data_IF_729861994286
#
_entry.id   IF_729861994286
#
_cell.length_a   1.000
_cell.length_b   1.000
_cell.length_c   1.000
_cell.angle_alpha   90.00
_cell.angle_beta   90.00
_cell.angle_gamma   90.00
#
_symmetry.space_group_name_H-M   'P 1'
#
loop_
_entity.id
_entity.type
_entity.pdbx_description
1 polymer ?
2 polymer ?
3 non-polymer ?
4 non-polymer ?
5 non-polymer ?
6 non-polymer ?
7 water ?
#
# COMPACT_ATOMS: atom_id res chain seq x y z
N UNK A 1 19.39 15.34 -18.64
CA UNK A 1 18.25 14.45 -18.86
C UNK A 1 17.02 15.17 -19.41
N UNK A 2 16.05 14.40 -19.90
CA UNK A 2 14.77 14.96 -20.27
C UNK A 2 13.82 14.73 -19.11
N UNK A 3 13.32 15.81 -18.52
CA UNK A 3 12.48 15.70 -17.34
C UNK A 3 11.00 15.78 -17.72
N UNK A 4 10.18 14.94 -17.09
CA UNK A 4 8.74 14.91 -17.35
C UNK A 4 7.95 15.59 -16.24
N UNK A 5 7.04 16.47 -16.63
CA UNK A 5 6.18 17.18 -15.68
C UNK A 5 4.74 16.79 -15.91
N UNK A 6 4.10 16.27 -14.86
CA UNK A 6 2.70 15.90 -14.95
C UNK A 6 1.79 16.88 -14.22
N UNK A 7 0.64 17.16 -14.85
CA UNK A 7 -0.37 18.07 -14.32
C UNK A 7 -1.78 17.53 -14.51
N UNK A 8 -2.67 17.80 -13.55
CA UNK A 8 -2.32 18.36 -12.25
C UNK A 8 -1.82 17.22 -11.37
N UNK A 9 -1.31 17.50 -10.17
CA UNK A 9 -0.85 16.44 -9.27
C UNK A 9 -2.03 15.65 -8.70
N UNK A 10 -3.12 16.35 -8.44
CA UNK A 10 -4.34 15.70 -7.97
C UNK A 10 -5.49 16.13 -8.86
N UNK A 11 -6.20 15.13 -9.38
CA UNK A 11 -7.30 15.35 -10.30
C UNK A 11 -8.56 14.72 -9.70
N UNK A 12 -9.61 15.53 -9.53
CA UNK A 12 -10.85 15.05 -8.94
C UNK A 12 -11.98 15.11 -9.96
N UNK A 13 -12.80 14.06 -9.99
CA UNK A 13 -13.92 14.00 -10.91
C UNK A 13 -15.03 13.13 -10.33
N UNK A 14 -15.93 12.66 -11.18
CA UNK A 14 -16.97 11.75 -10.72
C UNK A 14 -17.16 10.64 -11.75
N UNK A 15 -17.91 9.61 -11.37
CA UNK A 15 -18.16 8.48 -12.26
C UNK A 15 -18.85 8.95 -13.54
N UNK A 16 -18.24 8.62 -14.68
CA UNK A 16 -18.82 8.94 -15.97
C UNK A 16 -18.20 10.17 -16.63
N UNK A 17 -17.32 10.86 -15.92
CA UNK A 17 -16.78 12.09 -16.46
C UNK A 17 -15.67 11.81 -17.45
N UNK A 18 -15.28 12.84 -18.18
CA UNK A 18 -14.13 12.79 -19.05
C UNK A 18 -12.96 13.49 -18.38
N UNK A 19 -11.88 12.75 -18.19
CA UNK A 19 -10.71 13.28 -17.52
C UNK A 19 -9.54 13.32 -18.51
N UNK A 20 -8.77 14.40 -18.48
CA UNK A 20 -7.58 14.51 -19.32
C UNK A 20 -6.37 14.83 -18.44
N UNK A 21 -5.37 13.95 -18.48
CA UNK A 21 -4.16 14.15 -17.71
C UNK A 21 -3.09 14.72 -18.63
N UNK A 22 -2.25 15.60 -18.10
CA UNK A 22 -1.23 16.25 -18.91
C UNK A 22 0.19 15.76 -18.56
N UNK A 23 1.04 15.71 -19.57
CA UNK A 23 2.44 15.30 -19.43
C UNK A 23 3.26 16.13 -20.40
N UNK A 24 4.14 16.98 -19.87
CA UNK A 24 5.03 17.78 -20.72
C UNK A 24 6.50 17.46 -20.48
N UNK A 25 7.23 17.25 -21.57
CA UNK A 25 8.65 16.93 -21.50
C UNK A 25 9.45 18.21 -21.62
N UNK A 26 10.64 18.22 -21.02
CA UNK A 26 11.52 19.41 -21.08
C UNK A 26 12.06 19.68 -22.47
N UNK A 27 11.91 18.72 -23.38
CA UNK A 27 12.28 18.91 -24.76
C UNK A 27 11.56 17.86 -25.60
N UNK A 28 11.60 18.00 -26.92
CA UNK A 28 10.93 17.06 -27.82
C UNK A 28 11.26 15.59 -27.56
N UNK A 29 10.24 14.73 -27.50
CA UNK A 29 10.47 13.31 -27.34
C UNK A 29 9.91 12.47 -28.49
N UNK A 30 9.41 13.16 -29.51
CA UNK A 30 9.03 12.51 -30.77
C UNK A 30 8.10 11.31 -30.61
N UNK A 31 7.09 11.46 -29.75
CA UNK A 31 6.09 10.41 -29.51
C UNK A 31 6.57 9.22 -28.71
N UNK A 32 7.80 9.26 -28.22
CA UNK A 32 8.32 8.18 -27.38
C UNK A 32 7.80 8.31 -25.95
N UNK A 33 6.50 8.08 -25.77
CA UNK A 33 5.90 8.25 -24.44
C UNK A 33 4.90 7.13 -24.15
N UNK A 34 5.04 6.53 -22.97
CA UNK A 34 4.13 5.47 -22.52
C UNK A 34 3.37 5.92 -21.28
N UNK A 35 2.20 5.33 -21.02
CA UNK A 35 1.40 5.67 -19.84
C UNK A 35 1.14 4.43 -18.99
N UNK A 36 1.35 4.57 -17.68
CA UNK A 36 1.10 3.49 -16.73
C UNK A 36 0.10 3.89 -15.65
N UNK A 37 -0.60 2.89 -15.11
CA UNK A 37 -1.52 3.08 -14.00
C UNK A 37 -1.03 2.28 -12.80
N UNK A 38 -0.99 2.90 -11.63
CA UNK A 38 -0.54 2.20 -10.42
C UNK A 38 -1.51 2.38 -9.25
N UNK A 39 -1.92 1.25 -8.68
CA UNK A 39 -2.73 1.24 -7.48
C UNK A 39 -1.87 0.89 -6.25
N UNK A 40 -2.33 1.30 -5.08
CA UNK A 40 -1.55 1.10 -3.88
C UNK A 40 -1.24 -0.37 -3.71
N UNK A 41 0.03 -0.69 -3.49
CA UNK A 41 0.47 -2.06 -3.27
C UNK A 41 0.71 -2.87 -4.52
N UNK A 42 0.63 -2.24 -5.69
CA UNK A 42 0.79 -2.96 -6.94
C UNK A 42 1.87 -2.36 -7.84
N UNK A 43 2.39 -3.19 -8.73
CA UNK A 43 3.34 -2.73 -9.73
C UNK A 43 2.59 -1.88 -10.72
N UNK A 44 3.30 -0.95 -11.39
CA UNK A 44 2.72 -0.14 -12.45
C UNK A 44 2.17 -1.02 -13.56
N UNK A 45 1.10 -0.57 -14.19
CA UNK A 45 0.42 -1.36 -15.23
C UNK A 45 0.31 -0.56 -16.53
N UNK A 46 0.86 -1.10 -17.62
CA UNK A 46 0.88 -0.40 -18.90
C UNK A 46 -0.52 -0.16 -19.44
N UNK A 47 -0.79 1.07 -19.84
CA UNK A 47 -2.10 1.43 -20.41
C UNK A 47 -1.98 1.80 -21.89
N UNK A 48 -1.10 2.74 -22.17
CA UNK A 48 -0.91 3.29 -23.51
C UNK A 48 0.59 3.29 -23.80
N UNK A 49 0.98 2.83 -25.00
CA UNK A 49 2.37 2.93 -25.41
C UNK A 49 2.52 3.69 -26.75
N UNK A 50 3.73 4.20 -26.97
CA UNK A 50 4.02 5.02 -28.14
C UNK A 50 2.93 6.07 -28.40
N UNK A 51 2.66 6.89 -27.39
CA UNK A 51 1.73 8.02 -27.45
C UNK A 51 0.25 7.67 -27.48
N UNK A 52 -0.15 6.80 -28.40
CA UNK A 52 -1.57 6.58 -28.64
C UNK A 52 -1.98 5.15 -28.95
N UNK A 53 -1.10 4.19 -28.67
CA UNK A 53 -1.42 2.79 -28.92
C UNK A 53 -1.96 2.13 -27.64
N UNK A 54 -3.16 1.56 -27.73
CA UNK A 54 -3.81 0.98 -26.57
C UNK A 54 -3.27 -0.42 -26.28
N UNK A 55 -2.72 -0.59 -25.08
CA UNK A 55 -2.21 -1.89 -24.68
C UNK A 55 -3.32 -2.92 -24.72
N UNK A 56 -2.97 -4.14 -25.09
CA UNK A 56 -3.95 -5.21 -25.16
C UNK A 56 -4.57 -5.44 -23.78
N UNK A 57 -5.89 -5.60 -23.76
CA UNK A 57 -6.60 -5.88 -22.53
C UNK A 57 -7.05 -4.64 -21.78
N UNK A 58 -6.60 -3.48 -22.23
CA UNK A 58 -6.97 -2.22 -21.58
C UNK A 58 -8.24 -1.66 -22.20
N UNK A 59 -9.18 -1.21 -21.35
CA UNK A 59 -10.46 -0.67 -21.80
C UNK A 59 -10.30 0.41 -22.87
N UNK A 60 -11.18 0.38 -23.86
CA UNK A 60 -11.22 1.35 -24.93
C UNK A 60 -11.39 2.79 -24.44
N UNK A 61 -11.85 2.97 -23.21
CA UNK A 61 -12.11 4.31 -22.70
C UNK A 61 -10.83 5.09 -22.41
N UNK A 62 -9.69 4.38 -22.36
CA UNK A 62 -8.37 5.01 -22.24
C UNK A 62 -7.80 5.36 -23.62
N UNK A 63 -7.32 6.58 -23.79
CA UNK A 63 -6.69 6.97 -25.05
C UNK A 63 -5.55 7.96 -24.82
N UNK A 64 -4.52 7.91 -25.66
CA UNK A 64 -3.39 8.82 -25.53
C UNK A 64 -3.30 9.74 -26.72
N UNK A 65 -2.69 10.90 -26.53
CA UNK A 65 -2.55 11.87 -27.62
C UNK A 65 -1.37 12.78 -27.34
N UNK A 66 -0.84 13.43 -28.37
CA UNK A 66 0.21 14.40 -28.18
C UNK A 66 1.29 14.36 -29.25
N UNK A 67 2.24 15.29 -29.14
CA UNK A 67 3.39 15.38 -30.03
C UNK A 67 4.37 16.39 -29.47
N UNK A 68 5.61 16.34 -29.94
CA UNK A 68 6.63 17.27 -29.46
C UNK A 68 6.91 17.03 -27.99
N UNK A 69 6.62 18.04 -27.18
CA UNK A 69 6.84 17.95 -25.74
C UNK A 69 5.55 17.74 -24.96
N UNK A 70 4.40 17.90 -25.61
CA UNK A 70 3.11 17.91 -24.90
C UNK A 70 2.20 16.70 -25.18
N UNK A 71 1.88 15.97 -24.12
CA UNK A 71 1.09 14.75 -24.25
C UNK A 71 -0.06 14.74 -23.28
N UNK A 72 -1.07 13.93 -23.58
CA UNK A 72 -2.22 13.77 -22.68
C UNK A 72 -2.69 12.34 -22.66
N UNK A 73 -3.25 11.93 -21.53
CA UNK A 73 -4.02 10.70 -21.45
C UNK A 73 -5.47 11.08 -21.17
N UNK A 74 -6.41 10.44 -21.86
CA UNK A 74 -7.82 10.75 -21.67
C UNK A 74 -8.58 9.51 -21.26
N UNK A 75 -9.40 9.64 -20.23
CA UNK A 75 -10.34 8.58 -19.86
C UNK A 75 -11.75 9.12 -20.14
N UNK A 76 -12.47 8.45 -21.03
CA UNK A 76 -13.69 9.02 -21.59
C UNK A 76 -14.91 8.94 -20.67
N UNK A 77 -15.01 7.86 -19.89
CA UNK A 77 -16.10 7.70 -18.93
C UNK A 77 -15.56 7.08 -17.64
N UNK A 78 -15.11 7.92 -16.73
CA UNK A 78 -14.52 7.45 -15.49
C UNK A 78 -15.33 6.35 -14.84
N UNK A 79 -14.65 5.31 -14.40
CA UNK A 79 -15.27 4.24 -13.65
C UNK A 79 -14.64 4.18 -12.26
N UNK A 80 -15.36 3.62 -11.27
CA UNK A 80 -14.82 3.57 -9.91
C UNK A 80 -13.43 2.93 -9.87
N UNK A 81 -13.19 1.91 -10.67
CA UNK A 81 -11.90 1.21 -10.62
C UNK A 81 -10.76 1.96 -11.31
N UNK A 82 -11.04 3.16 -11.82
CA UNK A 82 -10.00 3.98 -12.45
C UNK A 82 -9.22 4.83 -11.45
N UNK A 83 -9.67 4.86 -10.19
CA UNK A 83 -8.94 5.61 -9.17
C UNK A 83 -7.54 4.99 -8.98
N UNK A 84 -6.52 5.82 -9.13
CA UNK A 84 -5.15 5.35 -9.12
C UNK A 84 -4.22 6.52 -9.36
N UNK A 85 -2.93 6.25 -9.41
CA UNK A 85 -1.94 7.22 -9.83
C UNK A 85 -1.45 6.84 -11.22
N UNK A 86 -1.35 7.84 -12.10
CA UNK A 86 -0.94 7.63 -13.48
C UNK A 86 0.41 8.29 -13.75
N UNK A 87 1.32 7.53 -14.36
CA UNK A 87 2.68 7.99 -14.63
C UNK A 87 2.92 7.98 -16.13
N UNK A 88 3.63 8.98 -16.64
CA UNK A 88 4.11 8.93 -18.01
C UNK A 88 5.60 8.62 -17.97
N UNK A 89 6.12 8.12 -19.10
CA UNK A 89 7.52 7.68 -19.20
C UNK A 89 8.00 7.96 -20.60
N UNK A 90 9.06 8.75 -20.75
CA UNK A 90 9.69 8.93 -22.06
C UNK A 90 10.89 8.01 -22.21
N UNK A 91 11.19 7.60 -23.44
CA UNK A 91 12.34 6.72 -23.73
C UNK A 91 13.10 7.21 -24.96
N UNK A 92 13.04 8.52 -25.19
CA UNK A 92 13.90 9.14 -26.17
C UNK A 92 15.32 9.17 -25.64
N UNK A 93 15.52 9.84 -24.51
CA UNK A 93 16.82 9.82 -23.84
C UNK A 93 16.78 8.66 -22.87
N UNK A 94 17.74 8.64 -21.94
CA UNK A 94 17.71 7.63 -20.88
C UNK A 94 16.40 7.76 -20.13
N UNK A 95 15.77 6.63 -19.80
CA UNK A 95 14.40 6.63 -19.32
C UNK A 95 14.13 7.55 -18.13
N UNK A 96 13.08 8.36 -18.25
CA UNK A 96 12.60 9.14 -17.11
C UNK A 96 11.09 9.10 -17.05
N UNK A 97 10.56 9.20 -15.82
CA UNK A 97 9.13 9.16 -15.57
C UNK A 97 8.67 10.48 -14.98
N UNK A 98 7.40 10.82 -15.20
CA UNK A 98 6.78 11.93 -14.51
C UNK A 98 6.50 11.55 -13.07
N UNK A 99 6.18 12.55 -12.24
CA UNK A 99 5.95 12.30 -10.81
C UNK A 99 4.55 11.76 -10.51
N UNK A 100 3.70 11.71 -11.54
CA UNK A 100 2.40 11.07 -11.40
C UNK A 100 1.23 11.99 -11.13
N UNK A 101 0.06 11.57 -11.61
CA UNK A 101 -1.18 12.28 -11.33
C UNK A 101 -2.13 11.33 -10.62
N UNK A 102 -2.60 11.73 -9.45
CA UNK A 102 -3.51 10.92 -8.65
C UNK A 102 -4.96 11.32 -8.93
N UNK A 103 -5.79 10.32 -9.22
CA UNK A 103 -7.20 10.53 -9.54
C UNK A 103 -8.11 10.08 -8.40
N UNK A 104 -9.02 10.94 -7.95
CA UNK A 104 -10.01 10.55 -6.95
C UNK A 104 -11.42 10.94 -7.41
N UNK A 105 -12.43 10.31 -6.81
CA UNK A 105 -13.81 10.50 -7.25
C UNK A 105 -14.70 11.05 -6.13
N UNK A 106 -15.65 11.89 -6.51
CA UNK A 106 -16.75 12.24 -5.62
C UNK A 106 -17.92 11.32 -5.92
N UNK A 107 -18.59 10.90 -4.86
CA UNK A 107 -19.79 10.07 -4.98
C UNK A 107 -20.77 10.58 -3.94
N UNK A 108 -21.94 9.97 -3.87
CA UNK A 108 -22.93 10.33 -2.85
C UNK A 108 -22.36 10.06 -1.46
N UNK A 109 -22.94 10.71 -0.45
CA UNK A 109 -22.49 10.54 0.92
C UNK A 109 -22.79 9.12 1.39
N UNK A 110 -21.84 8.53 2.12
CA UNK A 110 -22.08 7.21 2.70
C UNK A 110 -21.59 7.23 4.14
N UNK A 111 -22.48 6.90 5.07
CA UNK A 111 -22.18 6.95 6.50
C UNK A 111 -21.28 5.80 6.90
N UNK A 112 -20.35 6.06 7.82
CA UNK A 112 -19.44 5.00 8.28
C UNK A 112 -20.19 3.97 9.12
N UNK A 113 -19.79 2.71 9.03
CA UNK A 113 -20.11 1.76 10.07
C UNK A 113 -18.99 1.83 11.10
N UNK A 114 -19.35 1.85 12.38
CA UNK A 114 -18.37 2.08 13.44
C UNK A 114 -18.21 0.86 14.35
N UNK A 115 -16.95 0.48 14.59
CA UNK A 115 -16.65 -0.71 15.37
C UNK A 115 -15.54 -0.41 16.38
N UNK A 116 -15.61 -1.05 17.55
CA UNK A 116 -14.57 -0.88 18.56
C UNK A 116 -14.02 -2.23 19.03
N UNK A 117 -12.72 -2.23 19.37
CA UNK A 117 -12.01 -3.45 19.77
C UNK A 117 -11.28 -3.24 21.10
N UNK A 118 -11.62 -4.04 22.12
CA UNK A 118 -10.93 -3.97 23.40
C UNK A 118 -9.51 -4.48 23.24
N UNK A 119 -8.60 -4.10 24.13
CA UNK A 119 -7.21 -4.57 24.06
C UNK A 119 -7.13 -6.09 24.18
N UNK A 120 -6.10 -6.67 23.57
CA UNK A 120 -5.83 -8.08 23.63
C UNK A 120 -5.28 -8.50 24.98
N UNK A 121 -5.59 -9.72 25.42
CA UNK A 121 -4.92 -10.29 26.59
C UNK A 121 -3.41 -10.37 26.39
N UNK A 122 -3.00 -10.71 25.16
CA UNK A 122 -1.56 -10.85 24.88
C UNK A 122 -0.83 -9.50 24.98
N UNK A 123 -1.47 -8.44 24.55
CA UNK A 123 -0.86 -7.11 24.65
C UNK A 123 -0.82 -6.58 26.09
N UNK A 124 -1.91 -6.79 26.82
CA UNK A 124 -1.98 -6.36 28.20
C UNK A 124 -0.89 -7.06 28.99
N UNK A 125 -0.68 -8.33 28.69
CA UNK A 125 0.38 -9.10 29.36
C UNK A 125 1.76 -8.47 29.14
N UNK A 126 1.89 -7.70 28.05
CA UNK A 126 3.17 -7.06 27.73
C UNK A 126 3.31 -5.67 28.34
N UNK A 127 2.23 -5.15 28.91
CA UNK A 127 2.30 -3.90 29.64
C UNK A 127 1.70 -2.70 28.94
N UNK A 128 0.93 -2.96 27.89
CA UNK A 128 0.36 -1.90 27.07
C UNK A 128 -1.08 -2.23 26.70
N UNK A 129 -1.89 -1.19 26.54
CA UNK A 129 -3.26 -1.36 26.11
C UNK A 129 -3.52 -0.51 24.87
N UNK A 130 -3.85 -1.18 23.76
CA UNK A 130 -4.26 -0.48 22.55
C UNK A 130 -5.74 -0.70 22.32
N UNK A 131 -6.48 0.40 22.15
CA UNK A 131 -7.89 0.31 21.83
C UNK A 131 -8.06 0.78 20.38
N UNK A 132 -8.81 0.04 19.59
CA UNK A 132 -8.93 0.38 18.17
C UNK A 132 -10.37 0.64 17.75
N UNK A 133 -10.55 1.76 17.06
CA UNK A 133 -11.84 2.15 16.52
C UNK A 133 -11.78 2.09 14.99
N UNK A 134 -12.71 1.36 14.40
CA UNK A 134 -12.81 1.25 12.94
C UNK A 134 -14.02 1.99 12.38
N UNK A 135 -13.78 2.81 11.36
CA UNK A 135 -14.85 3.44 10.59
C UNK A 135 -14.83 2.83 9.20
N UNK A 136 -15.86 2.07 8.86
CA UNK A 136 -15.83 1.30 7.63
C UNK A 136 -16.69 1.90 6.51
N UNK A 137 -16.07 2.02 5.34
CA UNK A 137 -16.73 2.36 4.08
C UNK A 137 -17.64 3.58 4.08
N UNK A 138 -17.03 4.75 4.15
CA UNK A 138 -17.77 6.00 4.18
C UNK A 138 -17.31 6.97 3.10
N UNK A 139 -18.13 7.98 2.85
CA UNK A 139 -17.76 9.10 1.99
C UNK A 139 -18.59 10.33 2.38
N UNK A 140 -17.96 11.52 2.45
CA UNK A 140 -16.61 11.89 2.04
C UNK A 140 -15.54 11.46 3.02
N UNK A 141 -14.30 11.80 2.69
CA UNK A 141 -13.15 11.34 3.42
C UNK A 141 -13.07 11.98 4.80
N UNK A 142 -13.52 13.22 4.91
CA UNK A 142 -13.47 13.95 6.17
C UNK A 142 -14.32 13.25 7.21
N UNK A 143 -13.70 12.86 8.31
CA UNK A 143 -14.39 12.18 9.39
C UNK A 143 -13.65 12.43 10.68
N UNK A 144 -14.38 12.85 11.71
CA UNK A 144 -13.75 13.16 12.98
C UNK A 144 -14.01 12.09 14.05
N UNK A 145 -12.93 11.50 14.53
CA UNK A 145 -12.97 10.54 15.61
C UNK A 145 -12.44 11.21 16.87
N UNK A 146 -13.19 11.07 17.96
CA UNK A 146 -12.78 11.61 19.26
C UNK A 146 -12.78 10.49 20.28
N UNK A 147 -11.68 10.37 21.01
CA UNK A 147 -11.58 9.37 22.07
C UNK A 147 -12.03 9.98 23.39
N UNK A 148 -12.92 9.28 24.09
CA UNK A 148 -13.39 9.73 25.38
C UNK A 148 -13.22 8.62 26.41
N UNK A 149 -12.53 8.94 27.50
CA UNK A 149 -12.31 7.98 28.58
C UNK A 149 -13.08 8.43 29.83
N UNK A 150 -14.03 7.61 30.27
CA UNK A 150 -14.99 8.03 31.30
C UNK A 150 -15.63 9.36 30.90
N UNK A 151 -15.88 9.49 29.61
CA UNK A 151 -16.51 10.67 29.00
C UNK A 151 -15.65 11.94 29.02
N UNK A 152 -14.37 11.80 29.32
CA UNK A 152 -13.43 12.92 29.19
C UNK A 152 -12.64 12.85 27.88
N UNK A 153 -12.68 13.94 27.11
CA UNK A 153 -12.06 13.97 25.78
C UNK A 153 -10.54 13.82 25.88
N UNK A 154 -9.99 12.86 25.14
CA UNK A 154 -8.56 12.59 25.16
C UNK A 154 -7.82 13.36 24.09
N UNK A 155 -6.55 13.63 24.34
CA UNK A 155 -5.64 14.07 23.28
C UNK A 155 -4.23 13.56 23.53
N UNK A 156 -3.48 13.35 22.45
CA UNK A 156 -2.07 13.04 22.53
C UNK A 156 -1.70 11.58 22.65
N UNK A 157 -2.72 10.72 22.74
CA UNK A 157 -2.48 9.29 22.93
C UNK A 157 -3.09 8.42 21.83
N UNK A 158 -3.49 9.05 20.72
CA UNK A 158 -4.09 8.32 19.61
C UNK A 158 -3.42 8.61 18.28
N UNK A 159 -3.51 7.64 17.37
CA UNK A 159 -3.05 7.83 16.01
C UNK A 159 -4.07 7.22 15.07
N UNK A 160 -4.28 7.84 13.91
CA UNK A 160 -5.21 7.26 12.94
C UNK A 160 -4.59 7.21 11.56
N UNK A 161 -5.18 6.41 10.68
CA UNK A 161 -4.83 6.47 9.27
C UNK A 161 -6.00 6.02 8.39
N UNK A 162 -6.03 6.55 7.17
CA UNK A 162 -7.15 6.28 6.25
C UNK A 162 -6.68 5.49 5.03
N UNK A 163 -7.57 4.64 4.50
CA UNK A 163 -7.26 3.84 3.33
C UNK A 163 -7.23 4.71 2.08
N UNK A 164 -6.66 4.16 1.02
CA UNK A 164 -6.86 4.71 -0.30
C UNK A 164 -8.35 4.58 -0.62
N UNK A 165 -8.80 5.28 -1.65
CA UNK A 165 -10.19 5.21 -2.07
C UNK A 165 -10.49 3.84 -2.67
N UNK A 166 -11.63 3.26 -2.30
CA UNK A 166 -11.99 1.91 -2.73
C UNK A 166 -12.28 1.80 -4.23
N UNK A 167 -11.80 0.72 -4.82
CA UNK A 167 -11.91 0.47 -6.27
C UNK A 167 -13.33 0.17 -6.76
N UNK A 168 -14.20 -0.26 -5.87
CA UNK A 168 -15.53 -0.67 -6.29
C UNK A 168 -16.62 0.31 -5.85
N UNK A 169 -16.54 0.82 -4.62
CA UNK A 169 -17.57 1.71 -4.12
C UNK A 169 -17.12 3.15 -3.85
N UNK A 170 -15.84 3.43 -4.08
CA UNK A 170 -15.30 4.79 -3.98
C UNK A 170 -15.35 5.39 -2.59
N UNK A 171 -15.47 4.54 -1.57
CA UNK A 171 -15.48 5.02 -0.19
C UNK A 171 -14.09 4.93 0.44
N UNK A 172 -14.01 5.34 1.70
CA UNK A 172 -12.78 5.21 2.47
C UNK A 172 -13.08 4.49 3.77
N UNK A 173 -12.03 3.96 4.39
CA UNK A 173 -12.14 3.44 5.76
C UNK A 173 -11.05 4.10 6.61
N UNK A 174 -11.25 4.11 7.93
CA UNK A 174 -10.40 4.86 8.84
C UNK A 174 -10.17 4.04 10.11
N UNK A 175 -8.91 3.88 10.50
CA UNK A 175 -8.55 3.15 11.72
C UNK A 175 -7.92 4.11 12.71
N UNK A 176 -8.38 4.06 13.96
CA UNK A 176 -7.83 4.91 15.02
C UNK A 176 -7.47 4.04 16.22
N UNK A 177 -6.24 4.17 16.72
CA UNK A 177 -5.87 3.46 17.95
C UNK A 177 -5.38 4.36 19.07
N UNK A 178 -6.01 4.18 20.23
CA UNK A 178 -5.62 4.85 21.46
C UNK A 178 -4.71 3.90 22.22
N UNK A 179 -3.57 4.40 22.66
CA UNK A 179 -2.61 3.55 23.36
C UNK A 179 -2.19 4.12 24.72
N UNK A 180 -2.39 3.31 25.76
CA UNK A 180 -2.02 3.67 27.11
C UNK A 180 -1.17 2.55 27.69
N UNK A 181 -0.26 2.90 28.59
CA UNK A 181 0.41 1.88 29.39
C UNK A 181 -0.68 1.16 30.19
N UNK A 182 -0.43 -0.09 30.58
CA UNK A 182 -1.44 -0.86 31.30
C UNK A 182 -1.81 -0.21 32.61
N UNK A 183 -0.88 0.53 33.20
CA UNK A 183 -1.12 1.21 34.47
C UNK A 183 -2.11 2.35 34.28
N UNK A 184 -1.88 3.17 33.25
CA UNK A 184 -2.81 4.24 32.89
C UNK A 184 -4.17 3.69 32.47
N UNK A 185 -4.14 2.57 31.75
CA UNK A 185 -5.35 1.89 31.29
C UNK A 185 -6.23 1.48 32.46
N UNK A 186 -5.63 0.90 33.49
CA UNK A 186 -6.40 0.39 34.63
C UNK A 186 -6.89 1.49 35.57
N UNK A 187 -6.71 2.74 35.16
CA UNK A 187 -7.13 3.89 35.96
C UNK A 187 -8.54 4.35 35.62
N UNK A 188 -9.07 3.86 34.51
CA UNK A 188 -10.38 4.30 34.03
C UNK A 188 -11.28 3.11 33.72
N UNK A 189 -12.55 3.41 33.53
CA UNK A 189 -13.57 2.37 33.40
C UNK A 189 -14.05 2.25 31.96
N UNK A 190 -14.60 3.35 31.44
CA UNK A 190 -15.25 3.34 30.14
C UNK A 190 -14.38 3.94 29.03
N UNK A 191 -14.20 3.20 27.95
CA UNK A 191 -13.46 3.70 26.80
C UNK A 191 -14.40 3.82 25.63
N UNK A 192 -14.49 5.02 25.08
CA UNK A 192 -15.41 5.27 23.99
C UNK A 192 -14.75 5.96 22.82
N UNK A 193 -15.15 5.61 21.61
CA UNK A 193 -14.80 6.44 20.48
C UNK A 193 -16.08 7.03 19.89
N UNK A 194 -16.05 8.34 19.61
CA UNK A 194 -17.22 9.06 19.17
C UNK A 194 -16.99 9.60 17.76
N UNK A 195 -17.87 9.24 16.83
CA UNK A 195 -17.66 9.54 15.42
C UNK A 195 -18.64 10.57 14.88
N UNK A 196 -18.09 11.58 14.20
CA UNK A 196 -18.89 12.58 13.50
C UNK A 196 -18.58 12.48 12.01
N UNK A 197 -19.59 12.59 11.17
CA UNK A 197 -19.42 12.45 9.72
C UNK A 197 -20.65 12.98 8.99
N UNK A 198 -20.46 13.41 7.75
CA UNK A 198 -21.55 14.00 6.97
C UNK A 198 -22.75 13.06 6.93
N UNK A 199 -22.47 11.76 6.95
CA UNK A 199 -23.52 10.76 6.82
C UNK A 199 -24.27 10.44 8.09
N UNK A 200 -23.89 11.06 9.20
CA UNK A 200 -24.49 10.80 10.50
C UNK A 200 -25.21 12.04 11.05
N UNK A 201 -26.51 11.90 11.33
CA UNK A 201 -27.30 13.03 11.83
C UNK A 201 -26.75 13.58 13.16
N UNK A 202 -26.32 12.68 14.04
CA UNK A 202 -25.61 13.09 15.25
C UNK A 202 -24.53 12.06 15.57
N UNK A 203 -23.52 12.47 16.36
CA UNK A 203 -22.37 11.62 16.69
C UNK A 203 -22.76 10.20 17.05
N UNK A 204 -21.99 9.24 16.56
CA UNK A 204 -22.17 7.84 16.92
C UNK A 204 -21.08 7.43 17.90
N UNK A 205 -21.49 6.83 19.01
CA UNK A 205 -20.54 6.41 20.04
C UNK A 205 -20.55 4.91 20.22
N UNK A 206 -19.37 4.30 20.13
CA UNK A 206 -19.21 2.90 20.48
C UNK A 206 -18.24 2.84 21.65
N UNK A 207 -18.58 2.05 22.66
CA UNK A 207 -17.77 2.03 23.87
C UNK A 207 -17.78 0.68 24.55
N UNK A 208 -16.84 0.48 25.46
CA UNK A 208 -16.84 -0.72 26.28
C UNK A 208 -16.27 -0.39 27.66
N UNK A 209 -16.50 -1.28 28.61
CA UNK A 209 -15.94 -1.14 29.94
C UNK A 209 -14.69 -1.99 30.05
N UNK A 210 -13.62 -1.43 30.60
CA UNK A 210 -12.38 -2.16 30.76
C UNK A 210 -12.62 -3.45 31.50
N UNK A 211 -12.05 -4.54 30.99
CA UNK A 211 -12.12 -5.82 31.66
C UNK A 211 -13.34 -6.65 31.30
N UNK A 212 -14.25 -6.09 30.52
CA UNK A 212 -15.52 -6.79 30.26
C UNK A 212 -15.36 -7.92 29.24
N UNK A 213 -14.31 -7.84 28.44
CA UNK A 213 -13.99 -8.92 27.52
C UNK A 213 -12.58 -8.73 26.96
N UNK B 1 1.35 -17.84 -19.98
CA UNK B 1 1.39 -16.39 -19.83
C UNK B 1 2.60 -15.94 -19.02
N UNK B 2 3.00 -14.69 -19.19
CA UNK B 2 4.25 -14.20 -18.62
C UNK B 2 4.11 -13.84 -17.13
N UNK B 3 5.17 -14.11 -16.38
CA UNK B 3 5.26 -13.65 -15.00
C UNK B 3 6.71 -13.37 -14.57
N UNK B 4 6.91 -12.25 -13.89
CA UNK B 4 8.20 -11.92 -13.30
C UNK B 4 8.05 -11.93 -11.80
N UNK B 5 8.91 -12.68 -11.11
CA UNK B 5 8.85 -12.73 -9.66
C UNK B 5 10.21 -12.37 -9.05
N UNK B 6 10.23 -11.33 -8.21
CA UNK B 6 11.49 -10.91 -7.59
C UNK B 6 11.69 -11.53 -6.22
N UNK B 7 12.95 -11.65 -5.82
CA UNK B 7 13.32 -12.16 -4.50
C UNK B 7 14.45 -11.33 -3.92
N UNK B 8 14.61 -11.39 -2.60
CA UNK B 8 15.63 -10.61 -1.92
C UNK B 8 15.04 -9.35 -1.33
N UNK B 9 15.88 -8.55 -0.69
CA UNK B 9 15.45 -7.31 -0.07
C UNK B 9 15.62 -7.35 1.44
N UNK B 10 15.27 -6.26 2.11
CA UNK B 10 15.39 -6.19 3.56
C UNK B 10 16.16 -4.96 4.00
N UNK B 11 16.70 -4.98 5.21
CA UNK B 11 17.46 -3.85 5.72
C UNK B 11 18.97 -4.11 5.68
N UNK B 12 19.72 -3.13 5.22
CA UNK B 12 21.15 -3.25 5.05
C UNK B 12 21.83 -2.00 5.62
N UNK B 13 22.97 -2.19 6.26
CA UNK B 13 23.78 -1.07 6.76
C UNK B 13 24.39 -0.33 5.57
N UNK B 14 24.49 1.01 5.67
CA UNK B 14 25.19 1.75 4.61
C UNK B 14 26.59 1.18 4.38
N UNK B 15 27.00 1.07 3.12
CA UNK B 15 28.29 0.49 2.80
C UNK B 15 28.19 -0.98 2.43
N UNK B 16 27.15 -1.65 2.90
CA UNK B 16 27.00 -3.10 2.69
C UNK B 16 26.33 -3.44 1.36
N UNK B 17 26.42 -4.72 0.95
CA UNK B 17 25.86 -5.16 -0.33
C UNK B 17 24.56 -5.91 -0.16
N UNK B 18 23.79 -5.99 -1.23
CA UNK B 18 22.59 -6.80 -1.27
C UNK B 18 22.37 -7.21 -2.71
N UNK B 19 21.77 -8.39 -2.91
CA UNK B 19 21.50 -8.88 -4.26
C UNK B 19 20.02 -9.22 -4.46
N UNK B 20 19.46 -8.76 -5.58
CA UNK B 20 18.06 -9.04 -5.90
C UNK B 20 18.04 -10.00 -7.07
N UNK B 21 16.97 -10.77 -7.18
CA UNK B 21 16.81 -11.65 -8.33
C UNK B 21 15.43 -11.46 -8.95
N UNK B 22 15.32 -11.81 -10.21
CA UNK B 22 14.06 -11.72 -10.94
C UNK B 22 13.89 -12.98 -11.78
N UNK B 23 12.92 -13.82 -11.41
CA UNK B 23 12.68 -15.05 -12.13
C UNK B 23 11.54 -14.89 -13.13
N UNK B 24 11.78 -15.30 -14.37
CA UNK B 24 10.79 -15.15 -15.42
C UNK B 24 10.17 -16.48 -15.80
N UNK B 25 8.88 -16.45 -16.12
CA UNK B 25 8.21 -17.57 -16.76
C UNK B 25 7.28 -17.04 -17.83
N UNK B 26 7.14 -17.78 -18.92
CA UNK B 26 6.34 -17.33 -20.04
C UNK B 26 7.17 -16.51 -21.00
N UNK B 27 8.43 -16.29 -20.63
CA UNK B 27 9.38 -15.60 -21.50
C UNK B 27 10.82 -15.84 -21.06
N UNK B 28 11.75 -15.56 -21.97
CA UNK B 28 13.18 -15.70 -21.67
C UNK B 28 13.89 -14.36 -21.84
N UNK B 29 14.79 -14.06 -20.93
CA UNK B 29 15.55 -12.82 -21.02
C UNK B 29 16.60 -12.90 -22.13
N UNK B 30 16.53 -13.98 -22.92
CA UNK B 30 17.41 -14.10 -24.07
C UNK B 30 16.79 -13.39 -25.26
N UNK B 31 15.51 -13.03 -25.12
CA UNK B 31 14.80 -12.36 -26.20
C UNK B 31 14.20 -11.05 -25.72
N UNK B 32 14.60 -10.63 -24.52
CA UNK B 32 14.04 -9.43 -23.95
C UNK B 32 15.06 -8.64 -23.14
N UNK B 33 14.85 -7.34 -23.03
CA UNK B 33 15.65 -6.50 -22.15
C UNK B 33 15.12 -6.53 -20.72
N UNK B 34 15.96 -6.97 -19.79
CA UNK B 34 15.63 -6.93 -18.37
C UNK B 34 16.03 -5.59 -17.80
N UNK B 35 15.08 -4.90 -17.18
CA UNK B 35 15.31 -3.57 -16.62
C UNK B 35 15.00 -3.53 -15.11
N UNK B 36 15.65 -2.62 -14.41
CA UNK B 36 15.39 -2.42 -12.98
C UNK B 36 14.96 -0.98 -12.77
N UNK B 37 13.84 -0.81 -12.07
CA UNK B 37 13.25 0.51 -11.85
C UNK B 37 12.90 0.61 -10.38
N UNK B 38 13.22 1.73 -9.74
CA UNK B 38 12.95 1.83 -8.31
C UNK B 38 11.99 2.97 -7.93
N UNK B 39 11.25 2.76 -6.86
CA UNK B 39 10.23 3.72 -6.47
C UNK B 39 10.36 4.05 -4.99
N UNK B 40 10.40 5.33 -4.69
CA UNK B 40 10.48 5.82 -3.32
C UNK B 40 9.67 7.10 -3.21
N UNK B 41 9.08 7.34 -2.03
CA UNK B 41 8.29 8.54 -1.80
C UNK B 41 9.07 9.82 -2.16
N UNK B 42 8.43 10.73 -2.88
CA UNK B 42 9.06 11.98 -3.26
C UNK B 42 10.04 11.82 -4.42
N UNK B 43 10.22 10.59 -4.91
CA UNK B 43 11.14 10.34 -6.02
C UNK B 43 10.47 9.56 -7.14
N UNK B 44 9.15 9.47 -7.12
CA UNK B 44 8.39 8.68 -8.07
C UNK B 44 9.09 7.43 -8.57
N UNK B 45 9.04 7.21 -9.89
CA UNK B 45 9.67 6.03 -10.49
C UNK B 45 10.98 6.40 -11.18
N UNK B 46 12.01 5.59 -10.98
CA UNK B 46 13.33 5.95 -11.47
C UNK B 46 14.10 4.78 -12.06
N UNK B 47 14.40 4.87 -13.35
CA UNK B 47 15.12 3.81 -14.04
C UNK B 47 16.52 3.63 -13.46
N UNK B 48 16.92 2.38 -13.23
CA UNK B 48 18.17 2.07 -12.54
C UNK B 48 19.21 1.39 -13.44
N UNK B 49 18.80 0.34 -14.16
CA UNK B 49 19.75 -0.44 -14.96
C UNK B 49 19.07 -1.41 -15.91
N UNK B 50 19.84 -1.92 -16.86
CA UNK B 50 19.34 -2.91 -17.80
C UNK B 50 20.47 -3.78 -18.33
N UNK B 51 20.10 -4.93 -18.88
CA UNK B 51 21.05 -5.80 -19.55
C UNK B 51 20.38 -6.31 -20.82
N UNK B 52 21.13 -6.37 -21.91
CA UNK B 52 20.58 -6.68 -23.22
C UNK B 52 20.17 -8.14 -23.33
N UNK B 53 19.33 -8.48 -24.32
CA UNK B 53 18.98 -9.88 -24.54
C UNK B 53 20.21 -10.74 -24.81
N UNK B 54 21.14 -10.27 -25.64
CA UNK B 54 22.34 -11.04 -25.90
C UNK B 54 23.33 -10.96 -24.74
N UNK B 55 22.94 -10.24 -23.69
CA UNK B 55 23.72 -10.15 -22.47
C UNK B 55 25.08 -9.48 -22.63
N UNK B 56 25.35 -8.94 -23.81
CA UNK B 56 26.62 -8.30 -24.06
C UNK B 56 26.67 -6.86 -23.59
N UNK B 57 25.51 -6.33 -23.22
CA UNK B 57 25.37 -4.90 -22.99
C UNK B 57 24.68 -4.56 -21.66
N UNK B 58 25.37 -3.83 -20.78
CA UNK B 58 24.75 -3.34 -19.55
C UNK B 58 24.78 -1.81 -19.48
N UNK B 59 23.70 -1.25 -18.91
CA UNK B 59 23.51 0.20 -18.78
C UNK B 59 23.04 0.56 -17.37
N UNK B 60 23.50 1.69 -16.85
CA UNK B 60 23.18 2.11 -15.48
C UNK B 60 22.95 3.62 -15.39
N UNK B 61 22.14 4.04 -14.43
CA UNK B 61 21.96 5.46 -14.17
C UNK B 61 23.20 6.04 -13.49
N UNK B 62 23.46 7.33 -13.71
CA UNK B 62 24.62 7.99 -13.15
C UNK B 62 24.75 7.70 -11.66
N UNK B 63 23.62 7.68 -10.97
CA UNK B 63 23.62 7.58 -9.51
C UNK B 63 24.07 6.21 -8.97
N UNK B 64 23.94 5.16 -9.76
CA UNK B 64 24.25 3.81 -9.28
C UNK B 64 25.45 3.22 -10.00
N UNK B 65 25.87 3.86 -11.08
CA UNK B 65 26.98 3.36 -11.88
C UNK B 65 28.24 3.17 -11.05
N UNK B 66 28.80 1.97 -11.10
CA UNK B 66 30.03 1.67 -10.38
C UNK B 66 29.78 0.98 -9.06
N UNK B 67 28.53 1.00 -8.61
CA UNK B 67 28.16 0.30 -7.39
C UNK B 67 27.26 -0.90 -7.70
N UNK B 68 26.43 -0.76 -8.74
CA UNK B 68 25.43 -1.78 -9.09
C UNK B 68 25.87 -2.61 -10.29
N UNK B 69 25.53 -3.89 -10.29
CA UNK B 69 25.84 -4.77 -11.40
C UNK B 69 24.64 -5.64 -11.75
N UNK B 70 24.24 -5.60 -13.02
CA UNK B 70 23.15 -6.45 -13.51
C UNK B 70 23.71 -7.68 -14.19
N UNK B 71 23.09 -8.84 -13.97
CA UNK B 71 23.53 -10.04 -14.65
C UNK B 71 22.36 -10.95 -14.94
N UNK B 72 22.61 -12.03 -15.67
CA UNK B 72 21.59 -13.03 -15.98
C UNK B 72 22.11 -14.45 -15.78
N UNK B 73 21.19 -15.37 -15.60
CA UNK B 73 21.47 -16.79 -15.69
C UNK B 73 20.39 -17.41 -16.56
N UNK B 74 20.68 -17.55 -17.85
CA UNK B 74 19.69 -18.02 -18.82
C UNK B 74 19.22 -19.43 -18.55
N UNK B 75 20.04 -20.20 -17.84
CA UNK B 75 19.65 -21.54 -17.41
C UNK B 75 18.51 -21.45 -16.41
N UNK B 76 18.63 -20.50 -15.49
CA UNK B 76 17.63 -20.29 -14.45
C UNK B 76 16.47 -19.42 -14.94
N UNK B 77 16.58 -18.91 -16.17
CA UNK B 77 15.67 -17.88 -16.66
C UNK B 77 15.52 -16.78 -15.63
N UNK B 78 16.65 -16.36 -15.07
CA UNK B 78 16.65 -15.42 -13.96
C UNK B 78 17.65 -14.28 -14.16
N UNK B 79 17.26 -13.08 -13.76
CA UNK B 79 18.14 -11.93 -13.78
C UNK B 79 18.47 -11.49 -12.36
N UNK B 80 19.54 -10.72 -12.22
CA UNK B 80 19.96 -10.29 -10.90
C UNK B 80 20.36 -8.84 -10.90
N UNK B 81 20.36 -8.25 -9.71
CA UNK B 81 20.91 -6.92 -9.50
C UNK B 81 21.74 -6.96 -8.24
N UNK B 82 23.06 -7.00 -8.40
CA UNK B 82 23.96 -6.93 -7.28
C UNK B 82 24.11 -5.46 -6.89
N UNK B 83 23.80 -5.15 -5.64
CA UNK B 83 23.94 -3.78 -5.14
C UNK B 83 25.10 -3.73 -4.16
N UNK B 84 26.06 -2.85 -4.42
CA UNK B 84 27.23 -2.73 -3.58
C UNK B 84 27.37 -1.33 -2.99
N UNK B 85 27.98 -1.24 -1.80
CA UNK B 85 28.18 0.04 -1.14
C UNK B 85 26.90 0.87 -1.14
N UNK B 86 25.82 0.27 -0.66
CA UNK B 86 24.53 0.94 -0.60
C UNK B 86 24.54 2.19 0.30
N UNK B 87 23.82 3.22 -0.14
CA UNK B 87 23.66 4.45 0.62
C UNK B 87 22.17 4.58 0.94
N UNK B 88 21.82 5.43 1.90
CA UNK B 88 20.40 5.59 2.23
C UNK B 88 19.59 6.12 1.04
N UNK B 89 20.23 6.88 0.17
CA UNK B 89 19.61 7.36 -1.06
C UNK B 89 19.08 6.21 -1.92
N UNK B 90 19.61 5.01 -1.71
CA UNK B 90 19.20 3.85 -2.50
C UNK B 90 17.94 3.18 -1.98
N UNK B 91 17.48 3.61 -0.81
CA UNK B 91 16.28 3.04 -0.20
C UNK B 91 15.06 3.18 -1.11
N UNK B 92 14.41 2.07 -1.42
CA UNK B 92 13.31 2.10 -2.36
C UNK B 92 12.71 0.73 -2.50
N UNK B 93 11.55 0.68 -3.17
CA UNK B 93 11.06 -0.58 -3.72
C UNK B 93 11.67 -0.75 -5.10
N UNK B 94 12.28 -1.92 -5.33
CA UNK B 94 12.93 -2.22 -6.60
C UNK B 94 12.08 -3.17 -7.45
N UNK B 95 11.75 -2.76 -8.67
CA UNK B 95 11.00 -3.59 -9.61
C UNK B 95 11.91 -4.10 -10.72
N UNK B 96 11.67 -5.32 -11.19
CA UNK B 96 12.22 -5.71 -12.47
C UNK B 96 11.12 -5.56 -13.50
N UNK B 97 11.50 -5.24 -14.73
CA UNK B 97 10.54 -5.13 -15.81
C UNK B 97 11.18 -5.54 -17.12
N UNK B 98 10.36 -6.03 -18.03
CA UNK B 98 10.82 -6.47 -19.33
C UNK B 98 10.35 -5.52 -20.41
N UNK B 99 11.19 -5.29 -21.41
CA UNK B 99 10.72 -4.72 -22.67
C UNK B 99 11.39 -5.43 -23.83
N UNK B 100 10.59 -5.72 -24.86
CA UNK B 100 11.06 -6.50 -26.00
C UNK B 100 12.22 -5.82 -26.71
N UNK B 101 12.12 -4.51 -26.91
CA UNK B 101 13.20 -3.73 -27.52
C UNK B 101 13.33 -2.44 -26.71
N UNK B 102 14.37 -1.67 -26.97
CA UNK B 102 14.56 -0.43 -26.21
C UNK B 102 13.48 0.61 -26.53
N UNK B 103 12.69 0.38 -27.57
CA UNK B 103 11.60 1.29 -27.89
C UNK B 103 10.23 0.68 -27.60
N UNK B 104 10.22 -0.48 -26.96
CA UNK B 104 8.97 -1.11 -26.50
C UNK B 104 8.67 -0.66 -25.07
N UNK B 105 7.41 -0.78 -24.63
CA UNK B 105 7.06 -0.37 -23.27
C UNK B 105 7.33 -1.45 -22.24
N UNK B 106 7.29 -1.10 -20.97
CA UNK B 106 7.42 -2.12 -19.92
C UNK B 106 6.05 -2.73 -19.68
N UNK B 107 5.77 -3.84 -20.35
CA UNK B 107 4.45 -4.48 -20.25
C UNK B 107 4.33 -5.51 -19.13
N UNK B 108 5.47 -6.05 -18.69
CA UNK B 108 5.45 -6.95 -17.55
C UNK B 108 6.39 -6.43 -16.48
N UNK B 109 5.92 -6.44 -15.23
CA UNK B 109 6.70 -5.97 -14.09
C UNK B 109 6.72 -7.02 -13.00
N UNK B 110 7.78 -7.06 -12.22
CA UNK B 110 7.82 -7.88 -11.02
C UNK B 110 6.83 -7.33 -10.00
N UNK B 111 6.81 -7.91 -8.80
CA UNK B 111 5.87 -7.47 -7.76
C UNK B 111 6.49 -6.42 -6.87
N UNK B 112 7.80 -6.23 -6.98
CA UNK B 112 8.49 -5.26 -6.16
C UNK B 112 8.97 -5.86 -4.85
N UNK B 113 10.21 -5.57 -4.51
CA UNK B 113 10.78 -5.92 -3.23
C UNK B 113 11.47 -4.67 -2.68
N UNK B 114 11.52 -4.55 -1.36
CA UNK B 114 11.99 -3.32 -0.74
C UNK B 114 13.40 -3.45 -0.19
N UNK B 115 14.23 -2.46 -0.52
CA UNK B 115 15.57 -2.35 0.02
C UNK B 115 15.69 -1.10 0.87
N UNK B 116 15.95 -1.30 2.17
CA UNK B 116 16.08 -0.19 3.10
C UNK B 116 17.52 -0.09 3.57
N UNK B 117 18.12 1.08 3.37
CA UNK B 117 19.51 1.28 3.78
C UNK B 117 19.55 2.16 5.03
N UNK B 118 19.87 1.55 6.17
CA UNK B 118 19.80 2.24 7.45
C UNK B 118 20.80 1.70 8.46
N UNK B 119 21.20 2.56 9.40
CA UNK B 119 22.10 2.15 10.48
C UNK B 119 21.29 1.66 11.67
N UNK B 120 19.97 1.82 11.59
CA UNK B 120 19.10 1.45 12.70
C UNK B 120 18.83 -0.04 12.70
N UNK B 121 18.61 -0.59 13.88
CA UNK B 121 18.38 -2.03 13.99
C UNK B 121 16.96 -2.38 13.58
N UNK B 122 16.79 -3.58 13.01
CA UNK B 122 15.46 -4.02 12.63
C UNK B 122 14.72 -4.44 13.88
N UNK B 123 13.40 -4.37 13.83
CA UNK B 123 12.58 -4.83 14.93
C UNK B 123 11.35 -5.52 14.36
N UNK B 124 11.14 -6.78 14.72
CA UNK B 124 10.00 -7.52 14.23
C UNK B 124 8.71 -7.02 14.87
N UNK B 125 7.57 -7.26 14.21
CA UNK B 125 6.27 -6.81 14.69
C UNK B 125 5.73 -7.67 15.84
N UNK B 126 4.97 -7.06 16.74
CA UNK B 126 4.09 -7.80 17.63
C UNK B 126 2.72 -7.83 16.97
N UNK B 127 2.09 -9.00 16.91
CA UNK B 127 0.79 -9.12 16.25
C UNK B 127 -0.31 -9.45 17.25
N UNK B 128 -1.27 -8.54 17.40
CA UNK B 128 -2.36 -8.73 18.35
C UNK B 128 -3.71 -8.81 17.65
N UNK B 129 -4.57 -9.72 18.12
CA UNK B 129 -5.91 -9.87 17.55
C UNK B 129 -6.83 -8.69 17.84
N UNK B 130 -7.60 -8.31 16.83
CA UNK B 130 -8.73 -7.40 16.99
C UNK B 130 -9.97 -8.28 16.90
N UNK B 131 -10.42 -8.77 18.04
CA UNK B 131 -11.45 -9.81 18.08
C UNK B 131 -12.85 -9.32 17.74
N UNK B 132 -13.56 -10.10 16.91
CA UNK B 132 -14.96 -9.75 16.67
C UNK B 132 -15.80 -9.94 17.93
N UNK B 133 -16.79 -9.08 18.13
CA UNK B 133 -17.72 -9.17 19.24
C UNK B 133 -18.94 -8.33 18.91
N UNK B 134 -19.89 -8.28 19.84
CA UNK B 134 -21.06 -7.42 19.67
C UNK B 134 -20.62 -5.99 19.42
N UNK B 135 -19.50 -5.60 20.02
CA UNK B 135 -18.96 -4.25 19.87
C UNK B 135 -18.39 -3.95 18.47
N UNK B 136 -18.04 -4.99 17.71
CA UNK B 136 -17.61 -4.80 16.34
C UNK B 136 -18.60 -5.41 15.35
N UNK B 137 -19.87 -5.40 15.73
CA UNK B 137 -20.92 -5.88 14.85
C UNK B 137 -21.90 -4.75 14.55
N UNK B 138 -22.35 -4.71 13.31
CA UNK B 138 -23.22 -3.65 12.82
C UNK B 138 -24.15 -4.28 11.80
N UNK B 139 -25.44 -4.33 12.14
CA UNK B 139 -26.38 -5.04 11.30
C UNK B 139 -26.03 -6.52 11.32
N UNK B 140 -25.84 -7.10 10.14
CA UNK B 140 -25.48 -8.50 10.03
C UNK B 140 -24.01 -8.71 9.70
N UNK B 141 -23.19 -7.67 9.89
CA UNK B 141 -21.77 -7.75 9.57
C UNK B 141 -20.90 -7.54 10.80
N UNK B 142 -19.87 -8.38 10.94
CA UNK B 142 -18.90 -8.26 12.02
C UNK B 142 -17.56 -7.82 11.44
N UNK B 143 -16.85 -6.98 12.18
CA UNK B 143 -15.48 -6.63 11.81
C UNK B 143 -14.49 -7.34 12.73
N UNK B 144 -13.34 -7.69 12.19
CA UNK B 144 -12.27 -8.31 12.97
C UNK B 144 -10.97 -7.93 12.30
N UNK B 145 -9.85 -8.24 12.93
CA UNK B 145 -8.56 -7.91 12.34
C UNK B 145 -7.34 -8.23 13.18
N UNK B 146 -6.25 -7.58 12.81
CA UNK B 146 -4.98 -7.70 13.52
C UNK B 146 -4.33 -6.34 13.65
N UNK B 147 -3.72 -6.11 14.81
CA UNK B 147 -2.93 -4.92 15.07
C UNK B 147 -1.46 -5.32 15.03
N UNK B 148 -0.69 -4.70 14.13
CA UNK B 148 0.72 -5.04 13.97
C UNK B 148 1.57 -3.89 14.52
N UNK B 149 2.13 -4.09 15.71
CA UNK B 149 2.75 -3.01 16.45
C UNK B 149 4.27 -3.11 16.55
N UNK B 150 4.91 -1.94 16.59
CA UNK B 150 6.30 -1.80 17.03
C UNK B 150 7.30 -2.52 16.13
N UNK B 151 7.27 -2.19 14.84
CA UNK B 151 8.21 -2.77 13.90
C UNK B 151 9.06 -1.71 13.19
N UNK B 152 10.20 -2.14 12.67
CA UNK B 152 11.06 -1.27 11.88
C UNK B 152 12.00 -2.10 11.04
N UNK B 153 12.21 -1.69 9.77
CA UNK B 153 11.54 -0.56 9.12
C UNK B 153 10.29 -1.04 8.41
N UNK B 154 9.67 -0.20 7.60
CA UNK B 154 8.61 -0.65 6.70
C UNK B 154 9.23 -1.51 5.60
N UNK B 155 8.43 -2.34 4.93
CA UNK B 155 7.01 -2.54 5.20
C UNK B 155 6.72 -3.87 5.86
N UNK B 156 5.49 -3.99 6.33
CA UNK B 156 4.94 -5.27 6.73
C UNK B 156 3.90 -5.66 5.70
N UNK B 157 3.85 -6.95 5.38
CA UNK B 157 2.87 -7.46 4.43
C UNK B 157 1.81 -8.27 5.16
N UNK B 158 0.54 -8.01 4.86
CA UNK B 158 -0.54 -8.75 5.52
C UNK B 158 -1.48 -9.39 4.52
N UNK B 159 -1.76 -10.67 4.72
CA UNK B 159 -2.81 -11.34 3.97
C UNK B 159 -3.76 -12.02 4.96
N UNK B 160 -4.92 -12.45 4.47
CA UNK B 160 -5.86 -13.17 5.31
C UNK B 160 -6.10 -14.57 4.74
N UNK B 161 -6.11 -15.57 5.63
CA UNK B 161 -6.32 -16.95 5.22
C UNK B 161 -5.48 -17.33 4.01
N UNK B 162 -4.19 -17.02 4.09
CA UNK B 162 -3.23 -17.34 3.05
C UNK B 162 -3.62 -16.78 1.69
N UNK B 163 -4.39 -15.69 1.68
CA UNK B 163 -4.79 -15.04 0.44
C UNK B 163 -6.18 -15.39 -0.06
N UNK B 164 -6.81 -16.38 0.58
CA UNK B 164 -8.14 -16.82 0.18
C UNK B 164 -9.24 -15.82 0.56
N UNK B 165 -8.91 -14.89 1.46
CA UNK B 165 -9.87 -13.89 1.90
C UNK B 165 -9.35 -12.50 1.53
N UNK B 166 -10.01 -11.86 0.57
CA UNK B 166 -9.60 -10.54 0.11
C UNK B 166 -10.80 -9.58 0.16
N UNK B 167 -11.99 -10.13 -0.02
CA UNK B 167 -13.20 -9.33 -0.02
C UNK B 167 -13.37 -8.61 1.32
N UNK B 168 -13.53 -7.30 1.29
CA UNK B 168 -13.82 -6.53 2.47
C UNK B 168 -12.65 -6.35 3.41
N UNK B 169 -11.45 -6.71 2.94
CA UNK B 169 -10.24 -6.49 3.71
C UNK B 169 -9.73 -5.06 3.54
N UNK B 170 -9.34 -4.44 4.66
CA UNK B 170 -8.74 -3.10 4.64
C UNK B 170 -7.46 -3.12 5.45
N UNK B 171 -6.31 -3.09 4.78
CA UNK B 171 -5.03 -2.98 5.44
C UNK B 171 -4.58 -1.53 5.35
N UNK B 172 -4.49 -0.87 6.50
CA UNK B 172 -4.26 0.57 6.55
C UNK B 172 -2.79 0.92 6.42
N UNK B 173 -2.50 2.12 5.89
CA UNK B 173 -1.16 2.71 5.90
C UNK B 173 -0.60 2.76 7.32
N UNK B 174 0.68 2.43 7.45
CA UNK B 174 1.29 2.42 8.76
C UNK B 174 1.28 3.83 9.36
N UNK B 175 1.33 3.91 10.68
CA UNK B 175 1.60 5.20 11.33
C UNK B 175 2.98 5.15 11.98
N UNK B 176 3.54 6.34 12.16
CA UNK B 176 4.83 6.50 12.82
C UNK B 176 4.66 6.85 14.29
N UNK B 177 5.09 5.96 15.18
CA UNK B 177 5.01 6.21 16.61
C UNK B 177 6.18 7.08 17.06
N UNK B 178 6.02 7.74 18.20
CA UNK B 178 7.02 8.70 18.66
C UNK B 178 8.37 8.02 18.93
N UNK B 179 8.37 6.69 18.94
CA UNK B 179 9.57 5.92 19.24
C UNK B 179 10.36 5.61 17.97
N UNK B 180 9.85 6.05 16.84
CA UNK B 180 10.48 5.75 15.56
C UNK B 180 9.97 4.44 14.99
N UNK B 181 9.29 3.65 15.82
CA UNK B 181 8.70 2.38 15.38
C UNK B 181 7.39 2.61 14.63
N UNK B 182 6.96 1.59 13.89
CA UNK B 182 5.77 1.68 13.05
C UNK B 182 4.67 0.76 13.57
N UNK B 183 3.43 1.11 13.25
CA UNK B 183 2.28 0.27 13.60
C UNK B 183 1.22 0.36 12.51
N UNK B 184 0.54 -0.75 12.27
CA UNK B 184 -0.58 -0.72 11.33
C UNK B 184 -1.65 -1.72 11.73
N UNK B 185 -2.85 -1.54 11.18
CA UNK B 185 -3.91 -2.50 11.43
C UNK B 185 -4.45 -3.04 10.12
N UNK B 186 -4.95 -4.26 10.15
CA UNK B 186 -5.61 -4.83 9.00
C UNK B 186 -6.95 -5.38 9.49
N UNK B 187 -8.02 -5.06 8.79
CA UNK B 187 -9.35 -5.46 9.23
C UNK B 187 -10.14 -6.09 8.09
N UNK B 188 -11.13 -6.90 8.45
CA UNK B 188 -12.04 -7.51 7.48
C UNK B 188 -13.45 -7.44 8.05
N UNK B 189 -14.43 -7.23 7.17
CA UNK B 189 -15.82 -7.38 7.57
C UNK B 189 -16.36 -8.64 6.95
N UNK B 190 -17.08 -9.42 7.75
CA UNK B 190 -17.64 -10.71 7.34
C UNK B 190 -19.06 -10.86 7.88
N UNK B 191 -19.79 -11.88 7.42
CA UNK B 191 -21.12 -12.07 8.03
C UNK B 191 -20.95 -12.38 9.51
N UNK B 192 -21.77 -11.77 10.37
CA UNK B 192 -21.68 -12.06 11.80
C UNK B 192 -22.10 -13.50 12.02
N UNK B 193 -22.88 -14.03 11.08
CA UNK B 193 -23.36 -15.42 11.16
C UNK B 193 -22.24 -16.41 10.88
N UNK B 194 -21.09 -15.93 10.42
CA UNK B 194 -19.99 -16.80 10.02
C UNK B 194 -18.97 -17.01 11.15
N UNK B 195 -19.12 -16.26 12.26
CA UNK B 195 -18.09 -16.26 13.29
C UNK B 195 -17.98 -17.58 14.05
N UNK B 196 -19.05 -18.36 14.04
CA UNK B 196 -19.07 -19.63 14.73
C UNK B 196 -18.47 -20.79 13.96
N UNK B 197 -18.32 -20.64 12.65
CA UNK B 197 -17.83 -21.74 11.82
C UNK B 197 -16.57 -21.43 11.00
N UNK B 198 -16.31 -20.16 10.71
CA UNK B 198 -15.18 -19.78 9.85
C UNK B 198 -13.96 -19.40 10.67
N UNK B 199 -12.80 -19.81 10.19
CA UNK B 199 -11.55 -19.45 10.85
C UNK B 199 -10.92 -18.26 10.14
N UNK B 200 -10.46 -17.28 10.91
CA UNK B 200 -9.81 -16.11 10.34
C UNK B 200 -8.39 -15.97 10.88
N UNK B 201 -7.41 -15.97 9.98
CA UNK B 201 -6.01 -15.91 10.37
C UNK B 201 -5.30 -14.83 9.58
N UNK B 202 -4.65 -13.90 10.27
CA UNK B 202 -3.85 -12.91 9.54
C UNK B 202 -2.40 -13.40 9.36
N UNK B 203 -1.93 -13.35 8.13
CA UNK B 203 -0.57 -13.75 7.81
C UNK B 203 0.29 -12.49 7.72
N UNK B 204 1.18 -12.31 8.68
CA UNK B 204 2.01 -11.10 8.73
C UNK B 204 3.47 -11.37 8.42
N UNK B 205 3.97 -10.75 7.35
CA UNK B 205 5.37 -10.89 6.93
C UNK B 205 6.14 -9.59 7.01
N UNK B 206 7.29 -9.64 7.66
CA UNK B 206 8.17 -8.49 7.79
C UNK B 206 9.56 -8.95 7.35
N UNK B 207 9.88 -8.73 6.08
CA UNK B 207 11.11 -9.27 5.51
C UNK B 207 12.40 -8.86 6.25
N UNK B 208 12.51 -7.58 6.64
CA UNK B 208 13.74 -7.10 7.32
C UNK B 208 14.13 -7.89 8.56
N UNK B 209 13.16 -8.39 9.32
CA UNK B 209 13.46 -9.14 10.54
C UNK B 209 13.21 -10.65 10.33
N UNK B 210 13.02 -11.04 9.08
CA UNK B 210 12.84 -12.45 8.74
C UNK B 210 11.73 -13.09 9.58
N UNK B 211 10.63 -12.38 9.77
CA UNK B 211 9.54 -12.92 10.58
C UNK B 211 8.27 -13.16 9.78
N UNK B 212 7.64 -14.30 10.04
CA UNK B 212 6.32 -14.60 9.49
C UNK B 212 5.42 -15.05 10.64
N UNK B 213 4.33 -14.32 10.84
CA UNK B 213 3.40 -14.64 11.92
C UNK B 213 2.02 -14.94 11.37
N UNK B 214 1.42 -16.00 11.86
CA UNK B 214 0.04 -16.30 11.57
C UNK B 214 -0.72 -16.18 12.89
N UNK B 215 -1.65 -15.24 12.95
CA UNK B 215 -2.40 -15.04 14.18
C UNK B 215 -3.87 -15.40 13.97
N UNK B 216 -4.33 -16.41 14.71
CA UNK B 216 -5.75 -16.77 14.66
C UNK B 216 -6.55 -15.73 15.43
N UNK B 217 -7.59 -15.20 14.80
CA UNK B 217 -8.43 -14.20 15.44
C UNK B 217 -9.78 -14.82 15.76
N UNK B 218 -10.10 -14.91 17.05
CA UNK B 218 -11.32 -15.58 17.50
C UNK B 218 -12.25 -14.62 18.24
N UNK B 219 -13.57 -14.89 18.18
CA UNK B 219 -14.62 -14.06 18.77
C UNK B 219 -14.51 -13.91 20.29
N UNK B 220 -14.92 -12.76 20.81
CA UNK B 220 -14.99 -12.55 22.25
C UNK B 220 -16.43 -12.28 22.65
N UNK B 221 -16.76 -12.57 23.90
CA UNK B 221 -18.10 -12.30 24.44
C UNK B 221 -18.10 -10.95 25.13
N UNK B 222 -18.69 -9.95 24.48
CA UNK B 222 -18.67 -8.60 25.03
C UNK B 222 -20.06 -8.06 25.32
N UNK B 223 -21.09 -8.87 25.21
CA UNK B 223 -22.44 -8.34 25.37
C UNK B 223 -22.93 -8.42 26.80
N UNK B 224 -23.13 -7.25 27.42
CA UNK B 224 -23.55 -7.18 28.82
C UNK B 224 -24.61 -6.08 29.01
N UNK B 225 -25.67 -6.41 29.75
CA UNK B 225 -26.67 -5.40 30.10
C UNK B 225 -26.23 -4.66 31.35
N UNK B 226 -25.30 -5.27 32.09
CA UNK B 226 -24.86 -4.76 33.38
C UNK B 226 -23.38 -5.13 33.52
N UNK B 227 -22.53 -4.15 33.82
CA UNK B 227 -21.09 -4.40 33.93
C UNK B 227 -20.67 -4.54 35.39
N UNK B 228 -20.17 -5.73 35.73
CA UNK B 228 -19.74 -6.02 37.10
C UNK B 228 -18.30 -5.59 37.32
#
# INVERSE_FOLDING_TARGET
DIQMTQSPSLLSASVGDRVTLSCKASQNIYNYLNWYQQKLGEAPKLLIYYTDRLQTGIPSRFSGDGSGSDYTLTISSLQPEDVATYFCQQYNSRDTFGAGTKLDLKRTVAAPSVFIFPPSDEQLKSGTASVVCLLNNFYPREAKVQWKVDNALQSGNSQESVTEQDSKDSTYSLSSTLTLSKADYEKHKVYACEVTHQGLSSPVTKSFNRGEC
EVQLVESGGGLVQPGSPLKLSCAASGLTFSANWLNWIRQAPGKGLEWVASISPDGGSTSYSDTVKGRFVVSKDNAKKTGYLQMNNLRSEDTAMYYCARRATRVSPFDYWGQGVTVTVSSASTKGPSVFPLAPSSKSTSGGTAALGCLVKDYFPEPVTVSWNSGALTSGVHTFPAVLQSSGLYSLSSVVTVPSSSLGTQTYICNVNHKPSNTKVDKKVEPKSCHHHHHH
#
